data_IF_257151784681
#
_entry.id   IF_257151784681
#
_cell.length_a   1.000
_cell.length_b   1.000
_cell.length_c   1.000
_cell.angle_alpha   90.00
_cell.angle_beta   90.00
_cell.angle_gamma   90.00
#
_symmetry.space_group_name_H-M   'P 1'
#
loop_
_entity.id
_entity.type
_entity.pdbx_description
1 polymer ?
#
# COMPACT_ATOMS: atom_id res chain seq x y z
N UNK A 1 5.29 -30.47 7.66
CA UNK A 1 6.44 -29.78 7.96
C UNK A 1 7.60 -30.51 6.40
N UNK A 2 7.52 -31.08 6.06
CA UNK A 2 8.58 -31.66 5.35
C UNK A 2 8.72 -31.16 3.63
N UNK A 3 7.32 -30.08 3.20
CA UNK A 3 7.22 -29.24 2.42
C UNK A 3 7.01 -27.65 2.78
N UNK A 4 7.43 -27.50 4.06
CA UNK A 4 6.98 -26.23 4.36
C UNK A 4 7.73 -25.14 3.73
N UNK A 5 8.80 -25.03 3.33
CA UNK A 5 9.56 -24.16 2.24
C UNK A 5 9.34 -24.30 1.30
N UNK A 6 8.66 -25.08 0.39
CA UNK A 6 7.99 -25.14 -0.87
C UNK A 6 6.42 -24.25 -0.96
N UNK A 7 6.19 -24.32 0.09
CA UNK A 7 4.74 -24.23 0.11
C UNK A 7 4.22 -22.61 0.57
N UNK A 8 5.34 -21.87 1.78
CA UNK A 8 4.97 -20.96 2.30
C UNK A 8 5.91 -19.54 0.74
N UNK A 9 4.19 -18.75 1.05
CA UNK A 9 4.56 -17.58 0.27
C UNK A 9 5.46 -16.50 0.62
N UNK A 10 6.04 -16.10 0.26
CA UNK A 10 6.99 -14.93 0.86
C UNK A 10 6.86 -13.70 0.30
N UNK A 11 5.85 -12.84 1.21
CA UNK A 11 6.01 -11.52 0.34
C UNK A 11 6.65 -10.35 1.22
N UNK A 12 7.50 -10.14 0.84
CA UNK A 12 8.20 -9.21 1.40
C UNK A 12 7.61 -7.74 1.22
N UNK A 13 8.05 -6.41 2.67
CA UNK A 13 7.34 -5.49 2.72
C UNK A 13 8.40 -4.28 2.41
N UNK A 14 8.12 -3.55 1.18
CA UNK A 14 8.92 -2.69 0.50
C UNK A 14 8.23 -0.99 1.71
N UNK A 15 8.77 -0.60 2.62
CA UNK A 15 8.62 0.49 3.07
C UNK A 15 9.22 2.03 3.75
N UNK A 16 10.23 1.70 3.07
CA UNK A 16 11.67 2.62 3.41
C UNK A 16 12.27 3.15 2.12
N UNK A 17 12.70 4.60 2.19
CA UNK A 17 13.93 4.98 0.93
C UNK A 17 14.63 3.95 0.76
N UNK A 18 15.26 3.58 1.76
CA UNK A 18 16.38 2.42 1.63
C UNK A 18 16.15 1.13 1.01
N UNK A 19 15.00 0.73 1.48
CA UNK A 19 14.40 -0.66 0.85
C UNK A 19 14.14 -0.18 -0.82
N UNK A 20 13.97 0.74 -1.00
CA UNK A 20 13.79 1.17 -2.18
C UNK A 20 15.09 1.60 -3.45
N UNK A 21 15.82 1.96 -2.47
CA UNK A 21 17.54 2.41 -2.99
C UNK A 21 18.16 0.56 -3.05
N UNK A 22 17.87 -0.13 -2.08
CA UNK A 22 18.10 -1.87 -2.79
C UNK A 22 17.17 -2.42 -3.18
N UNK A 23 16.03 -2.22 -3.88
CA UNK A 23 15.05 -2.95 -4.36
C UNK A 23 15.66 -3.91 -5.40
N UNK A 24 16.52 -3.47 -6.31
CA UNK A 24 16.70 -4.49 -7.31
C UNK A 24 17.66 -6.01 -6.88
N UNK A 25 18.42 -5.12 -5.78
CA UNK A 25 19.26 -6.26 -4.92
C UNK A 25 18.36 -7.37 -4.05
N UNK A 26 17.21 -6.83 -3.03
CA UNK A 26 16.46 -7.20 -2.27
C UNK A 26 15.91 -8.50 -2.88
N UNK A 27 14.84 -7.92 -4.37
CA UNK A 27 13.62 -8.27 -5.28
C UNK A 27 14.42 -9.97 -5.86
N UNK A 28 16.00 -9.35 -6.46
CA UNK A 28 16.24 -10.71 -6.99
C UNK A 28 16.79 -11.90 -5.84
N UNK A 29 16.89 -11.94 -4.62
CA UNK A 29 16.99 -12.72 -3.63
C UNK A 29 15.93 -14.05 -4.12
N UNK A 30 16.63 -15.13 -3.93
CA UNK A 30 16.06 -16.72 -3.94
C UNK A 30 15.08 -16.58 -2.82
N UNK A 31 13.36 -17.11 -3.51
CA UNK A 31 13.01 -17.43 -2.39
C UNK A 31 11.98 -16.32 -1.69
N UNK A 32 12.21 -15.09 -2.46
CA UNK A 32 11.02 -14.23 -2.45
C UNK A 32 9.99 -14.11 -3.59
N UNK A 33 8.78 -14.27 -3.23
CA UNK A 33 7.85 -14.47 -4.41
C UNK A 33 6.93 -13.21 -4.65
N UNK A 34 6.89 -12.52 -3.92
CA UNK A 34 6.09 -10.80 -4.15
C UNK A 34 6.93 -9.77 -3.58
N UNK A 35 6.66 -8.61 -3.92
CA UNK A 35 6.67 -7.37 -2.67
C UNK A 35 5.43 -6.75 -2.63
N UNK A 36 5.83 -6.22 -1.74
CA UNK A 36 4.21 -5.49 -1.05
C UNK A 36 4.36 -4.06 -0.70
N UNK A 37 3.69 -3.13 -0.90
CA UNK A 37 4.65 -1.46 -0.55
C UNK A 37 3.64 -1.00 0.26
N UNK A 38 3.97 -0.97 1.75
CA UNK A 38 3.00 -0.23 2.30
C UNK A 38 2.70 1.42 2.50
N UNK A 39 2.14 1.82 1.65
CA UNK A 39 2.18 3.32 1.40
C UNK A 39 2.14 4.51 2.32
N UNK A 40 1.54 4.31 3.52
CA UNK A 40 1.16 4.95 4.84
C UNK A 40 2.95 4.85 5.29
N UNK A 41 3.48 3.56 5.58
CA UNK A 41 4.67 3.49 6.31
C UNK A 41 5.81 4.63 5.15
N UNK A 42 6.11 4.20 4.06
CA UNK A 42 6.54 4.67 3.00
C UNK A 42 6.72 6.23 2.87
N UNK A 43 5.57 6.55 2.88
CA UNK A 43 5.45 8.48 3.32
C UNK A 43 5.76 8.57 4.17
N UNK A 44 5.58 8.00 5.43
CA UNK A 44 6.24 8.71 6.95
C UNK A 44 7.75 8.74 6.75
N UNK A 45 8.52 7.42 6.13
CA UNK A 45 10.18 7.25 6.27
C UNK A 45 10.15 7.99 4.86
N UNK A 46 9.67 8.91 4.06
CA UNK A 46 9.95 9.74 3.05
C UNK A 46 10.23 11.52 3.61
N UNK A 47 9.42 11.45 5.05
CA UNK A 47 9.42 12.35 5.71
C UNK A 47 10.83 13.25 5.94
N UNK A 48 10.81 14.70 5.73
CA UNK A 48 12.50 15.44 6.05
C UNK A 48 12.16 15.92 7.51
N UNK A 49 13.71 15.72 7.75
CA UNK A 49 14.08 15.95 9.46
C UNK A 49 12.87 16.98 10.43
N UNK A 50 12.75 18.17 9.59
CA UNK A 50 11.40 18.93 9.67
C UNK A 50 10.29 18.58 9.55
N UNK A 51 9.80 17.19 9.77
CA UNK A 51 8.63 16.81 9.83
C UNK A 51 7.65 17.42 8.70
N UNK A 52 8.14 17.78 7.26
CA UNK A 52 7.47 17.93 6.13
C UNK A 52 7.41 16.57 5.25
N UNK A 53 6.01 16.06 4.58
CA UNK A 53 5.31 15.82 4.14
C UNK A 53 6.12 15.48 2.53
N UNK A 54 6.62 14.50 2.09
CA UNK A 54 6.89 14.23 0.30
C UNK A 54 5.44 14.68 -0.33
N UNK A 55 6.30 15.47 -1.38
CA UNK A 55 4.67 16.37 -2.38
C UNK A 55 4.76 14.65 -3.19
N UNK A 56 3.35 14.76 -3.92
CA UNK A 56 2.71 13.35 -4.07
C UNK A 56 3.46 13.13 -5.89
N UNK A 57 4.58 14.06 -6.27
CA UNK A 57 4.88 13.60 -7.86
C UNK A 57 6.63 12.69 -6.82
N UNK A 58 6.80 13.08 -5.62
CA UNK A 58 8.36 13.26 -5.05
C UNK A 58 7.89 11.36 -4.67
N UNK A 59 6.46 11.35 -4.32
CA UNK A 59 5.78 9.87 -3.33
C UNK A 59 5.53 8.97 -4.66
N UNK A 60 4.70 9.31 -5.58
CA UNK A 60 4.78 9.06 -6.86
C UNK A 60 6.03 8.24 -7.74
N UNK A 61 6.81 8.95 -7.72
CA UNK A 61 8.36 8.77 -8.25
C UNK A 61 8.92 7.72 -7.62
N UNK A 62 8.97 7.28 -5.91
CA UNK A 62 9.35 6.21 -4.95
C UNK A 62 8.29 4.69 -5.78
N UNK A 63 7.41 5.03 -6.09
CA UNK A 63 6.48 4.05 -6.08
C UNK A 63 6.64 3.22 -7.64
N UNK A 64 6.97 4.19 -8.42
CA UNK A 64 7.47 3.84 -10.02
C UNK A 64 8.70 3.09 -10.02
N UNK A 65 9.55 3.98 -9.03
CA UNK A 65 11.35 3.19 -8.76
C UNK A 65 10.86 1.61 -8.44
N UNK A 66 9.92 1.39 -7.34
CA UNK A 66 9.61 -0.26 -7.12
C UNK A 66 8.88 -0.68 -8.00
N UNK A 67 8.12 -0.24 -8.71
CA UNK A 67 7.43 -1.11 -9.86
C UNK A 67 8.43 -1.29 -11.14
N UNK A 68 9.43 -0.46 -11.21
CA UNK A 68 10.14 -0.75 -12.22
C UNK A 68 11.69 -1.78 -11.47
N UNK A 69 12.25 -1.71 -10.67
CA UNK A 69 12.87 -2.96 -9.94
C UNK A 69 11.99 -4.35 -10.32
N UNK A 70 10.99 -4.24 -9.83
CA UNK A 70 10.12 -5.90 -9.69
C UNK A 70 9.88 -6.18 -11.46
N UNK A 71 9.53 -5.04 -12.27
CA UNK A 71 9.98 -5.42 -13.70
C UNK A 71 10.98 -5.96 -14.19
N UNK A 72 11.57 -5.75 -13.60
CA UNK A 72 13.59 -5.68 -13.81
C UNK A 72 13.98 -7.05 -13.68
N UNK A 73 13.38 -7.51 -12.22
CA UNK A 73 14.38 -8.68 -11.57
C UNK A 73 12.85 -9.89 -11.58
N UNK A 74 11.83 -9.96 -12.28
CA UNK A 74 11.03 -10.62 -12.62
C UNK A 74 10.01 -10.92 -11.47
N UNK A 75 10.29 -9.76 -10.32
CA UNK A 75 9.33 -10.12 -9.33
C UNK A 75 7.88 -9.33 -9.27
N UNK A 76 7.06 -10.18 -8.73
CA UNK A 76 5.56 -9.45 -8.41
C UNK A 76 5.76 -8.19 -7.51
N UNK A 77 5.24 -7.23 -7.80
CA UNK A 77 4.90 -5.98 -6.71
C UNK A 77 3.68 -5.79 -7.02
N UNK A 78 3.12 -5.56 -5.47
CA UNK A 78 2.20 -4.90 -5.40
C UNK A 78 2.09 -3.72 -3.99
N UNK A 79 0.79 -3.06 -3.55
CA UNK A 79 0.63 -2.23 -2.88
C UNK A 79 -1.23 -2.16 -2.69
N UNK A 80 -1.08 -1.07 -1.76
CA UNK A 80 -2.33 -1.14 -0.69
C UNK A 80 -2.90 0.53 -1.41
N UNK A 81 -3.76 0.07 -1.67
CA UNK A 81 -4.61 1.68 -2.28
C UNK A 81 -6.35 1.94 -1.70
N UNK A 82 -6.78 2.76 -1.94
CA UNK A 82 -8.24 3.20 -1.18
C UNK A 82 -9.26 3.38 -1.91
N UNK A 83 -9.30 3.37 -3.86
CA UNK A 83 -10.08 3.75 -4.29
C UNK A 83 -10.44 2.80 -5.84
N UNK A 84 -11.23 2.78 -6.11
CA UNK A 84 -11.23 1.73 -7.54
C UNK A 84 -10.89 1.98 -8.73
N UNK A 85 -10.51 3.94 -8.91
CA UNK A 85 -10.09 4.60 -9.65
C UNK A 85 -8.43 4.52 -9.81
N UNK A 86 -7.74 4.39 -8.69
CA UNK A 86 -6.44 4.23 -8.45
C UNK A 86 -6.02 2.50 -8.49
N UNK A 87 -7.24 1.60 -8.11
CA UNK A 87 -6.94 0.35 -8.77
C UNK A 87 -6.46 0.11 -10.32
N UNK A 88 -7.53 0.07 -10.74
CA UNK A 88 -7.73 0.86 -12.36
C UNK A 88 -5.80 0.89 -12.89
N UNK A 89 -5.65 2.63 -12.70
CA UNK A 89 -4.46 3.10 -12.89
C UNK A 89 -3.34 2.01 -12.42
N UNK A 90 -2.89 1.56 -10.88
CA UNK A 90 -2.39 0.42 -10.80
C UNK A 90 -2.22 -0.47 -11.77
N UNK A 91 -3.44 -0.89 -11.67
CA UNK A 91 -3.03 -2.11 -12.56
C UNK A 91 -2.74 -1.97 -14.24
N UNK A 92 -3.20 -0.75 -15.02
CA UNK A 92 -2.13 -0.44 -16.40
C UNK A 92 -0.90 0.35 -16.34
N UNK A 93 -0.42 0.43 -15.06
CA UNK A 93 0.75 0.48 -14.95
C UNK A 93 1.74 -0.97 -14.48
N UNK A 94 0.47 -2.10 -14.20
CA UNK A 94 1.48 -3.55 -13.93
C UNK A 94 1.38 -3.53 -13.05
N UNK A 95 1.17 -3.60 -11.94
CA UNK A 95 0.87 -3.63 -10.42
C UNK A 95 0.65 -5.44 -10.56
N UNK A 96 0.82 -6.05 -9.89
CA UNK A 96 0.05 -7.67 -9.69
C UNK A 96 -0.48 -7.36 -8.61
N UNK A 97 -0.15 -6.98 -7.43
CA UNK A 97 -1.06 -7.53 -6.55
C UNK A 97 -1.38 -5.91 -6.00
N UNK A 98 -2.61 -5.93 -5.46
CA UNK A 98 -3.56 -4.88 -5.14
C UNK A 98 -4.44 -5.35 -4.02
N UNK A 99 -4.28 -4.77 -2.54
CA UNK A 99 -4.91 -4.98 -1.44
C UNK A 99 -5.98 -3.52 -2.21
N UNK A 100 -7.55 -3.59 -1.72
CA UNK A 100 -7.98 -2.17 -1.83
C UNK A 100 -8.83 -2.32 -0.39
N UNK A 101 -8.41 -0.71 0.34
CA UNK A 101 -9.23 -0.56 1.25
C UNK A 101 -9.04 -1.52 2.43
N UNK A 102 -10.06 -1.53 3.32
CA UNK A 102 -9.99 -1.99 5.03
C UNK A 102 -11.47 -2.27 5.14
N UNK A 103 -11.44 -3.28 5.61
CA UNK A 103 -12.81 -3.64 6.27
C UNK A 103 -13.31 -2.83 7.55
N UNK A 104 -12.50 -2.39 8.26
CA UNK A 104 -12.66 -1.54 9.06
C UNK A 104 -13.35 -0.03 8.25
N UNK A 105 -12.63 0.35 7.33
CA UNK A 105 -13.55 1.35 6.01
C UNK A 105 -14.34 1.36 5.70
N UNK A 106 -14.50 -0.01 5.37
CA UNK A 106 -15.75 -0.70 4.54
C UNK A 106 -17.32 -0.48 5.52
N UNK A 107 -16.85 -0.82 6.72
CA UNK A 107 -17.76 -0.78 7.89
C UNK A 107 -18.05 -0.03 8.25
N UNK A 108 -17.22 1.32 8.21
CA UNK A 108 -17.27 3.05 9.04
C UNK A 108 -18.48 3.68 7.83
N UNK A 109 -17.97 3.79 6.70
CA UNK A 109 -18.58 3.97 5.27
C UNK A 109 -19.77 3.49 5.63
N UNK A 110 -20.33 1.82 5.81
CA UNK A 110 -21.51 1.65 5.09
C UNK A 110 -22.12 2.14 6.67
N UNK A 111 -21.66 1.95 7.87
CA UNK A 111 -22.13 2.45 8.77
C UNK A 111 -22.88 4.19 9.20
N UNK A 112 -21.82 4.80 8.19
CA UNK A 112 -22.63 6.36 7.82
C UNK A 112 -23.76 6.39 6.98
N UNK A 113 -23.27 5.78 5.74
CA UNK A 113 -24.48 6.10 4.95
C UNK A 113 -26.29 5.74 5.41
N UNK A 114 -25.77 4.66 6.46
CA UNK A 114 -27.28 3.82 6.95
C UNK A 114 -27.66 5.26 8.45
N UNK A 115 -26.70 5.69 8.72
CA UNK A 115 -27.05 7.18 9.77
C UNK A 115 -27.53 8.50 8.91
N UNK A 116 -26.37 8.40 7.78
CA UNK A 116 -26.84 9.93 7.08
C UNK A 116 -28.59 9.42 6.32
N UNK A 117 -28.98 8.73 6.19
CA UNK A 117 -29.96 8.39 5.15
C UNK A 117 -31.23 8.43 6.48
N UNK A 118 -30.92 8.49 7.87
CA UNK A 118 -32.04 8.45 9.36
C UNK A 118 -32.25 10.10 9.43
N UNK A 119 -31.86 11.00 8.56
CA UNK A 119 -31.78 12.39 8.60
C UNK A 119 -31.91 12.54 10.14
N UNK A 120 -31.40 11.96 10.88
CA UNK A 120 -31.01 12.46 12.64
C UNK A 120 -30.39 13.68 12.23
N UNK A 121 -30.69 14.89 13.41
CA UNK A 121 -29.61 16.13 13.81
C UNK A 121 -28.56 15.59 14.49
N UNK A 122 -28.07 16.14 13.68
CA UNK A 122 -26.42 16.13 14.58
C UNK A 122 -26.43 16.25 15.92
N UNK A 123 -25.91 14.77 16.88
CA UNK A 123 -25.73 15.04 17.83
C UNK A 123 -24.51 15.96 18.21
N UNK A 124 -24.17 16.51 19.34
CA UNK A 124 -23.69 17.49 19.46
C UNK A 124 -22.69 17.21 20.60
N UNK A 125 -21.94 15.90 20.04
CA UNK A 125 -21.13 14.91 20.16
C UNK A 125 -19.35 14.98 19.68
N UNK A 126 -18.69 15.07 19.67
CA UNK A 126 -17.03 14.56 18.83
C UNK A 126 -17.26 13.13 18.84
N UNK A 127 -17.44 12.63 17.62
CA UNK A 127 -17.29 11.27 17.35
C UNK A 127 -15.99 10.78 17.91
N UNK A 128 -15.72 10.09 18.53
CA UNK A 128 -14.34 9.57 18.12
C UNK A 128 -13.59 9.32 16.92
N UNK A 129 -12.44 10.48 16.47
CA UNK A 129 -11.78 9.85 15.58
C UNK A 129 -10.47 8.74 15.40
N UNK A 130 -10.76 7.71 14.79
CA UNK A 130 -9.82 6.82 15.01
C UNK A 130 -9.07 6.57 13.20
#
# INVERSE_FOLDING_TARGET
YKYANDEVLVVLQTESPEGVDNAEEIYSLPGVDAIFVGPNDLKWQMKTPDDTDPTPEEFEAMLQRVLAAGKKTGTPVGLHVQTIEVVEQRIAEGWQFIALGSELKMMVNGAQEFVSALNLAPSAGDLARY
#
